data_IF_297894773930
#
_entry.id   IF_297894773930
#
_cell.length_a   1.000
_cell.length_b   1.000
_cell.length_c   1.000
_cell.angle_alpha   90.00
_cell.angle_beta   90.00
_cell.angle_gamma   90.00
#
_symmetry.space_group_name_H-M   'P 1'
#
loop_
_entity.id
_entity.type
_entity.pdbx_description
1 polymer ?
#
# COMPACT_ATOMS: atom_id res chain seq x y z
N UNK A 1 -14.79 -2.63 24.72
CA UNK A 1 -14.27 -0.84 24.43
C UNK A 1 -13.03 -0.80 23.35
N UNK A 2 -13.51 -1.22 21.65
CA UNK A 2 -12.46 -1.39 20.54
C UNK A 2 -13.07 -0.92 19.63
N UNK A 3 -14.06 -0.08 19.31
CA UNK A 3 -14.30 0.61 18.06
C UNK A 3 -13.62 1.40 17.71
N UNK A 4 -12.27 1.95 18.33
CA UNK A 4 -11.54 3.33 17.98
C UNK A 4 -10.30 2.84 17.03
N UNK A 5 -10.11 1.60 17.38
CA UNK A 5 -9.24 0.60 16.47
C UNK A 5 -9.05 0.93 15.09
N UNK A 6 -10.87 -0.19 14.81
CA UNK A 6 -11.13 -0.27 13.45
C UNK A 6 -11.12 0.52 12.37
N UNK A 7 -11.20 2.24 12.73
CA UNK A 7 -11.29 3.22 11.89
C UNK A 7 -9.89 3.37 11.45
N UNK A 8 -8.83 2.63 12.79
CA UNK A 8 -7.12 3.60 11.35
C UNK A 8 -7.06 2.68 11.20
N UNK A 9 -6.24 2.92 9.69
CA UNK A 9 -5.38 2.17 8.95
C UNK A 9 -3.75 2.83 9.61
N UNK A 10 -3.31 1.87 8.68
CA UNK A 10 -1.94 2.04 8.87
C UNK A 10 -1.45 1.53 6.92
N UNK A 11 -0.50 2.68 6.47
CA UNK A 11 0.17 2.55 5.29
C UNK A 11 1.63 1.50 5.43
N UNK A 12 1.57 0.41 4.82
CA UNK A 12 2.93 0.01 4.76
C UNK A 12 3.44 0.13 3.40
N UNK A 13 4.97 0.27 2.71
CA UNK A 13 5.44 0.32 1.75
C UNK A 13 6.20 -0.45 1.88
N UNK A 14 6.59 -0.97 0.13
CA UNK A 14 7.22 -1.81 -0.17
C UNK A 14 8.27 -1.47 -1.19
N UNK A 15 9.84 -1.46 -1.32
CA UNK A 15 10.62 -0.91 -2.44
C UNK A 15 10.62 -1.91 -3.44
N UNK A 16 10.77 -1.47 -4.75
CA UNK A 16 10.81 -2.21 -6.04
C UNK A 16 12.63 -3.03 -5.83
N UNK A 17 12.60 -4.28 -5.34
CA UNK A 17 13.90 -4.95 -4.68
C UNK A 17 14.15 -4.89 -3.60
N UNK A 18 13.25 -4.59 -3.05
CA UNK A 18 13.27 -5.19 -1.50
C UNK A 18 11.81 -5.82 -0.91
N UNK A 19 12.81 -6.91 -0.20
CA UNK A 19 11.60 -8.18 0.46
C UNK A 19 11.12 -7.56 1.27
N UNK A 20 11.46 -7.00 2.24
CA UNK A 20 10.59 -6.36 3.82
C UNK A 20 9.73 -4.98 3.57
N UNK A 21 8.42 -5.75 4.32
CA UNK A 21 7.60 -4.67 4.20
C UNK A 21 7.54 -3.61 5.30
N UNK A 22 8.10 -2.93 5.32
CA UNK A 22 7.98 -1.09 6.46
C UNK A 22 6.44 -0.37 6.56
N UNK A 23 6.51 0.06 7.72
CA UNK A 23 5.48 0.96 8.19
C UNK A 23 6.16 2.39 7.55
N UNK A 24 4.62 2.91 6.72
CA UNK A 24 4.92 4.80 6.62
C UNK A 24 4.90 5.07 8.37
N UNK A 25 6.01 5.96 8.32
CA UNK A 25 5.92 6.54 9.51
C UNK A 25 5.38 8.01 9.76
N UNK A 26 5.90 8.91 8.03
CA UNK A 26 5.13 10.07 7.44
C UNK A 26 6.21 10.54 6.33
N UNK A 27 6.39 11.62 5.76
CA UNK A 27 7.04 12.02 4.81
C UNK A 27 8.34 13.10 5.18
N UNK A 28 9.69 12.41 4.90
CA UNK A 28 10.69 13.39 5.53
C UNK A 28 11.00 14.51 4.45
N UNK A 29 11.44 15.84 4.99
CA UNK A 29 11.96 16.83 4.36
C UNK A 29 13.03 16.74 2.98
N UNK A 30 13.20 15.72 2.49
CA UNK A 30 13.70 15.21 1.01
C UNK A 30 12.52 14.90 0.49
N UNK A 31 11.30 14.52 0.65
CA UNK A 31 10.72 14.25 -0.19
C UNK A 31 10.26 12.37 0.12
N UNK A 32 11.13 11.82 0.54
CA UNK A 32 11.35 10.24 0.54
C UNK A 32 10.36 9.76 1.55
N UNK A 33 9.50 8.74 2.01
CA UNK A 33 8.83 8.16 2.83
C UNK A 33 9.31 7.92 3.56
N UNK A 34 9.40 8.32 5.32
CA UNK A 34 10.22 7.63 6.39
C UNK A 34 8.87 6.64 6.87
N UNK A 35 9.67 5.56 6.36
CA UNK A 35 9.99 4.23 7.04
C UNK A 35 10.13 3.59 8.07
N UNK A 36 9.46 3.25 8.73
CA UNK A 36 9.83 2.29 9.90
C UNK A 36 9.63 0.62 9.96
N UNK A 37 10.10 -0.46 11.02
CA UNK A 37 10.19 -1.56 10.69
C UNK A 37 8.81 -1.83 11.36
N UNK A 38 7.79 -2.72 10.39
CA UNK A 38 6.53 -3.02 11.41
C UNK A 38 6.08 -4.01 12.30
N UNK A 39 6.88 -3.18 13.41
CA UNK A 39 6.54 -3.41 14.97
C UNK A 39 5.71 -2.97 15.67
N UNK A 40 5.39 -3.49 16.64
CA UNK A 40 4.80 -2.97 17.82
C UNK A 40 5.32 -1.73 18.57
N UNK A 41 6.60 -1.98 19.07
CA UNK A 41 7.68 -1.30 19.73
C UNK A 41 7.98 0.36 18.75
N UNK A 42 7.65 0.46 17.38
CA UNK A 42 7.72 1.36 16.73
C UNK A 42 6.07 1.66 16.23
N UNK A 43 4.81 0.95 16.76
CA UNK A 43 3.71 1.64 16.70
C UNK A 43 3.11 2.89 16.85
N UNK A 44 4.04 3.56 18.04
CA UNK A 44 3.72 5.06 17.94
C UNK A 44 4.41 5.92 17.08
N UNK A 45 5.45 5.42 16.12
CA UNK A 45 5.96 6.15 14.80
C UNK A 45 4.93 5.63 13.82
N UNK A 46 4.03 5.26 13.57
CA UNK A 46 3.47 4.54 12.93
C UNK A 46 2.12 5.99 12.10
N UNK A 47 2.06 6.12 10.66
CA UNK A 47 1.07 7.22 10.59
C UNK A 47 -0.20 6.48 10.67
N UNK A 48 -1.41 6.65 11.76
CA UNK A 48 -2.43 6.15 11.50
C UNK A 48 -3.59 7.45 10.78
N UNK A 49 -3.70 6.72 9.57
CA UNK A 49 -5.06 7.13 8.81
C UNK A 49 -6.36 6.63 9.31
N UNK A 50 -7.11 8.04 9.60
CA UNK A 50 -8.01 7.69 9.89
C UNK A 50 -9.57 7.45 8.30
N UNK A 51 -10.12 6.69 8.79
CA UNK A 51 -10.97 6.04 7.59
C UNK A 51 -11.83 6.88 7.28
N UNK A 52 -12.56 7.78 8.06
CA UNK A 52 -13.49 8.50 8.15
C UNK A 52 -13.22 9.72 8.01
N UNK A 53 -12.04 10.07 7.75
CA UNK A 53 -11.51 11.41 7.39
C UNK A 53 -10.20 11.58 6.30
N UNK A 54 -9.64 12.66 5.88
CA UNK A 54 -9.02 12.66 4.59
C UNK A 54 -7.63 13.02 4.01
N UNK A 55 -7.29 11.96 5.94
CA UNK A 55 -5.69 11.82 6.20
C UNK A 55 -4.89 11.32 5.37
N UNK A 56 -5.79 9.69 4.82
CA UNK A 56 -5.51 9.45 3.38
C UNK A 56 -4.72 10.24 2.06
N UNK A 57 -5.89 11.11 1.79
CA UNK A 57 -6.02 11.97 0.44
C UNK A 57 -5.00 13.03 0.69
N UNK A 58 -5.01 13.72 2.03
CA UNK A 58 -3.88 14.53 2.52
C UNK A 58 -2.38 13.75 2.37
N UNK A 59 -1.96 13.25 3.20
CA UNK A 59 -0.87 12.31 2.84
C UNK A 59 -0.69 11.78 1.63
N UNK A 60 -1.10 11.28 0.51
CA UNK A 60 -1.42 10.61 -0.73
C UNK A 60 -0.46 12.12 -1.72
N UNK A 61 -1.56 13.47 -1.58
CA UNK A 61 -1.25 14.77 -2.23
C UNK A 61 -0.02 15.20 -1.97
N UNK A 62 0.22 14.88 -1.10
CA UNK A 62 1.84 15.34 0.00
C UNK A 62 3.00 14.36 -0.75
N UNK A 63 2.64 12.83 -0.19
CA UNK A 63 3.51 11.99 -1.34
C UNK A 63 3.54 12.59 -2.70
N UNK A 64 2.97 12.22 -3.56
CA UNK A 64 2.91 12.48 -4.72
C UNK A 64 3.59 13.96 -5.51
N UNK A 65 3.35 15.03 -4.15
CA UNK A 65 4.21 16.06 -4.66
C UNK A 65 5.68 16.59 -4.33
N UNK A 66 5.94 15.32 -3.91
CA UNK A 66 7.20 15.66 -2.48
C UNK A 66 8.27 13.95 -3.51
N UNK A 67 7.58 12.72 -3.36
CA UNK A 67 8.44 12.15 -3.79
C UNK A 67 8.95 12.28 -5.21
N UNK A 68 10.36 12.28 -5.36
CA UNK A 68 11.05 12.24 -6.70
C UNK A 68 10.87 10.89 -7.37
N UNK A 69 10.39 9.73 -6.99
CA UNK A 69 9.63 8.94 -8.31
C UNK A 69 9.04 7.46 -7.15
N UNK A 70 7.67 8.17 -7.40
CA UNK A 70 6.54 7.70 -6.37
C UNK A 70 6.24 6.36 -7.31
N UNK A 71 6.92 5.82 -8.22
CA UNK A 71 6.33 4.32 -9.27
C UNK A 71 7.33 3.52 -8.46
N UNK A 72 8.44 3.28 -7.79
CA UNK A 72 9.13 2.38 -7.46
C UNK A 72 8.62 1.97 -6.27
N UNK A 73 7.35 2.39 -5.21
CA UNK A 73 7.10 1.94 -3.91
C UNK A 73 5.94 1.92 -4.00
N UNK A 74 5.46 0.46 -3.83
CA UNK A 74 4.30 0.15 -3.32
C UNK A 74 3.51 0.23 -2.17
N UNK A 75 2.12 0.89 -2.15
CA UNK A 75 2.42 1.04 -0.61
C UNK A 75 0.78 0.41 -0.48
N UNK A 76 0.81 -0.14 0.95
CA UNK A 76 -0.65 -0.90 1.40
C UNK A 76 -1.15 -0.53 2.43
N UNK A 77 -2.65 -0.34 2.36
CA UNK A 77 -3.30 0.09 3.51
C UNK A 77 -4.10 -1.00 4.13
N UNK A 78 -3.53 -1.44 5.28
CA UNK A 78 -4.31 -1.78 6.33
C UNK A 78 -4.57 -1.74 7.75
N UNK A 79 -5.92 -2.02 8.08
CA UNK A 79 -6.23 -1.69 9.75
C UNK A 79 -4.95 -1.93 10.46
N UNK A 80 -4.97 -0.91 11.21
CA UNK A 80 -3.95 -0.64 12.48
C UNK A 80 -4.04 -1.85 13.69
N UNK A 81 -5.76 -2.39 13.36
CA UNK A 81 -5.82 -3.63 15.14
C UNK A 81 -5.47 -4.60 14.08
N UNK A 82 -4.86 -4.67 13.03
CA UNK A 82 -4.67 -6.51 12.47
C UNK A 82 -3.33 -5.95 11.92
N UNK A 83 -2.48 -4.94 12.09
CA UNK A 83 -0.78 -4.59 10.85
C UNK A 83 -0.51 -5.87 11.46
N UNK A 84 0.00 -6.37 12.29
CA UNK A 84 0.98 -7.74 12.31
C UNK A 84 0.64 -8.61 11.80
N UNK A 85 -0.59 -9.18 11.80
CA UNK A 85 -0.99 -10.76 10.79
C UNK A 85 -0.92 -9.93 9.46
N UNK A 86 -1.08 -8.77 8.97
CA UNK A 86 -1.57 -8.05 7.81
C UNK A 86 -0.30 -8.49 7.64
N UNK A 87 0.64 -7.85 7.80
CA UNK A 87 2.57 -7.71 7.82
C UNK A 87 3.17 -8.93 7.23
N UNK A 88 2.64 -10.35 8.13
CA UNK A 88 2.86 -11.51 8.22
C UNK A 88 2.65 -11.70 7.11
N UNK A 89 1.28 -12.15 6.49
CA UNK A 89 0.36 -12.59 5.53
C UNK A 89 0.89 -12.05 4.33
N UNK A 90 1.36 -10.31 4.39
CA UNK A 90 1.58 -9.69 2.81
C UNK A 90 3.30 -10.14 2.53
N UNK A 91 4.27 -10.40 3.81
CA UNK A 91 5.18 -10.49 3.59
C UNK A 91 5.44 -11.84 3.37
N UNK A 92 4.54 -13.30 3.29
CA UNK A 92 4.81 -14.25 2.70
C UNK A 92 4.29 -14.54 1.17
N UNK A 93 3.32 -13.66 1.02
CA UNK A 93 2.89 -13.30 -0.11
C UNK A 93 3.94 -13.04 -1.19
N UNK A 94 4.58 -12.31 -0.69
CA UNK A 94 6.06 -11.90 -1.22
C UNK A 94 7.06 -12.38 -1.54
N UNK A 95 7.05 -13.50 -0.33
CA UNK A 95 8.42 -14.33 -0.21
C UNK A 95 8.15 -15.47 -1.33
N UNK A 96 6.52 -15.40 -2.20
CA UNK A 96 6.23 -16.83 -3.01
C UNK A 96 5.77 -15.35 -4.05
N UNK A 97 6.99 -15.00 -5.20
CA UNK A 97 6.54 -14.03 -6.31
C UNK A 97 6.13 -14.66 -7.34
N UNK A 98 6.33 -16.27 -7.55
CA UNK A 98 6.11 -17.12 -8.74
C UNK A 98 4.51 -17.46 -8.39
N UNK A 99 3.91 -17.29 -7.49
CA UNK A 99 2.15 -17.40 -7.24
C UNK A 99 1.95 -16.45 -8.19
N UNK A 100 0.70 -16.62 -9.22
CA UNK A 100 0.25 -15.13 -9.54
C UNK A 100 -1.06 -14.57 -8.53
N UNK A 101 -1.82 -15.58 -7.92
CA UNK A 101 -2.81 -15.51 -7.13
C UNK A 101 -2.17 -14.76 -5.78
N UNK A 102 -0.97 -14.72 -6.04
CA UNK A 102 -0.13 -13.58 -4.49
C UNK A 102 -0.18 -12.41 -4.71
N UNK A 103 0.13 -12.32 -6.12
CA UNK A 103 0.07 -10.96 -6.87
C UNK A 103 -1.43 -10.12 -6.90
N UNK A 104 -2.35 -10.83 -7.19
CA UNK A 104 -3.79 -10.34 -7.15
C UNK A 104 -4.06 -9.86 -5.87
N UNK A 105 -3.43 -10.82 -4.73
CA UNK A 105 -3.88 -10.67 -3.57
C UNK A 105 -3.22 -9.56 -2.82
N UNK A 106 -1.95 -9.14 -3.17
CA UNK A 106 -1.34 -8.21 -2.85
C UNK A 106 -1.84 -6.81 -3.57
N UNK A 107 -2.17 -6.95 -4.95
CA UNK A 107 -3.34 -5.65 -5.47
C UNK A 107 -4.55 -5.63 -4.83
N UNK A 108 -4.89 -6.37 -4.00
CA UNK A 108 -6.50 -5.54 -3.33
C UNK A 108 -6.02 -4.91 -2.40
N UNK A 109 -4.94 -5.18 -1.49
CA UNK A 109 -4.15 -3.53 -0.52
C UNK A 109 -3.79 -2.86 -0.81
N UNK A 110 -3.16 -2.99 -1.88
CA UNK A 110 -2.23 -1.82 -2.75
C UNK A 110 -2.97 -0.25 -2.80
N UNK A 111 -2.68 0.63 -2.20
CA UNK A 111 -2.73 1.91 -2.61
C UNK A 111 -2.21 2.26 -3.60
N UNK A 112 -2.98 2.52 -4.75
CA UNK A 112 -2.34 2.95 -5.62
C UNK A 112 -2.51 4.45 -5.41
N UNK A 113 -0.96 5.20 -5.45
CA UNK A 113 -1.05 6.40 -5.59
C UNK A 113 -1.71 7.15 -7.15
N UNK A 114 -3.28 7.49 -6.42
CA UNK A 114 -3.24 8.24 -8.08
C UNK A 114 -2.33 9.69 -8.76
N UNK A 115 -1.99 8.78 -9.25
CA UNK A 115 -1.18 9.93 -10.31
C UNK A 115 -2.17 10.20 -11.69
N UNK A 116 -2.85 11.59 -11.19
CA UNK A 116 -3.22 11.29 -13.10
C UNK A 116 -2.86 11.20 -14.25
N UNK A 117 -2.15 9.60 -14.28
CA UNK A 117 -2.52 8.56 -15.51
C UNK A 117 -3.71 8.18 -16.04
N UNK A 118 -4.18 8.88 -16.72
CA UNK A 118 -4.88 8.76 -17.92
C UNK A 118 -5.47 6.92 -17.59
N UNK A 119 -6.18 6.59 -17.39
CA UNK A 119 -7.64 5.44 -17.86
C UNK A 119 -6.30 4.32 -18.74
N UNK A 120 -5.43 3.51 -17.67
CA UNK A 120 -5.72 1.87 -17.63
C UNK A 120 -6.62 0.89 -17.04
N UNK A 121 -7.79 1.00 -18.60
CA UNK A 121 -8.70 0.12 -18.32
C UNK A 121 -7.83 -1.44 -17.98
N UNK A 122 -8.25 -2.15 -16.82
CA UNK A 122 -8.24 -3.26 -16.08
C UNK A 122 -9.81 -3.90 -16.39
N UNK A 123 -10.36 -3.79 -17.49
CA UNK A 123 -11.20 -4.97 -18.28
C UNK A 123 -10.03 -5.86 -19.36
N UNK A 124 -9.51 -7.37 -19.05
CA UNK A 124 -8.94 -8.01 -19.97
C UNK A 124 -9.94 -7.90 -21.26
N UNK A 125 -9.28 -7.74 -22.13
CA UNK A 125 -9.86 -8.06 -23.86
C UNK A 125 -9.71 -9.47 -23.54
N UNK A 126 -10.35 -10.23 -23.36
CA UNK A 126 -10.45 -11.72 -23.70
C UNK A 126 -10.38 -12.24 -25.42
N UNK A 127 -9.17 -11.28 -25.83
CA UNK A 127 -9.12 -11.62 -27.04
C UNK A 127 -9.74 -13.34 -27.74
N UNK A 128 -10.28 -14.14 -27.28
CA UNK A 128 -11.07 -15.13 -27.76
C UNK A 128 -12.38 -15.43 -28.32
N UNK A 129 -12.76 -13.97 -28.71
CA UNK A 129 -14.30 -13.88 -28.77
C UNK A 129 -14.27 -13.19 -30.42
N UNK A 130 -13.61 -12.97 -31.12
CA UNK A 130 -13.40 -12.66 -32.53
C UNK A 130 -13.30 -13.77 -33.59
N UNK A 131 -15.04 -14.30 -33.72
CA UNK A 131 -14.87 -15.20 -34.91
C UNK A 131 -15.30 -14.37 -36.22
N UNK A 132 -14.39 -13.95 -36.97
CA UNK A 132 -14.01 -13.62 -38.15
C UNK A 132 -14.38 -14.57 -39.13
N UNK A 133 -15.54 -14.66 -39.60
CA UNK A 133 -16.23 -15.62 -40.88
C UNK A 133 -17.08 -14.63 -41.45
#
# INVERSE_FOLDING_TARGET
>A
MDEKLKDQDVLLVKEKGDDKLKVVAGIEKDGNLKTVEAKSENASQFLKIDRNGNALENFMSNFMRQAKDPTHLQLFKIPYGKFEKMVEGLQELLARPNVPENKEMLAKYEVKPEVPTQKQSTHAIDESRIDWK
#
